data_IF_854590598138
#
_entry.id   IF_854590598138
#
_cell.length_a   1.000
_cell.length_b   1.000
_cell.length_c   1.000
_cell.angle_alpha   90.00
_cell.angle_beta   90.00
_cell.angle_gamma   90.00
#
_symmetry.space_group_name_H-M   'P 1'
#
loop_
_entity.id
_entity.type
_entity.pdbx_description
1 polymer ?
#
# COMPACT_ATOMS: atom_id res chain seq x y z
N UNK A 1 15.84 -5.94 9.11
CA UNK A 1 15.56 -5.18 8.31
C UNK A 1 13.75 -5.74 8.57
N UNK A 2 12.50 -4.68 8.09
CA UNK A 2 11.18 -5.41 8.83
C UNK A 2 10.55 -5.63 7.30
N UNK A 3 9.95 -6.75 6.47
CA UNK A 3 9.21 -6.67 5.30
C UNK A 3 7.70 -6.91 5.75
N UNK A 4 7.49 -5.92 4.93
CA UNK A 4 5.91 -5.86 4.94
C UNK A 4 4.88 -6.02 3.76
N UNK A 5 4.35 -6.35 3.66
CA UNK A 5 2.71 -6.16 2.90
C UNK A 5 1.81 -5.33 3.40
N UNK A 6 1.42 -4.28 2.48
CA UNK A 6 0.52 -3.38 2.95
C UNK A 6 -0.70 -2.84 2.12
N UNK A 7 -1.82 -3.82 2.56
CA UNK A 7 -3.21 -3.48 1.76
C UNK A 7 -3.89 -1.94 1.74
N UNK A 8 -3.93 -0.97 1.22
CA UNK A 8 -4.04 0.44 0.80
C UNK A 8 -5.34 0.37 -0.22
N UNK A 9 -6.29 1.57 -0.33
CA UNK A 9 -6.80 2.02 -1.03
C UNK A 9 -6.15 2.94 -1.64
N UNK A 10 -5.80 3.22 -2.97
CA UNK A 10 -5.25 4.20 -3.59
C UNK A 10 -6.13 5.46 -4.34
N UNK A 11 -7.43 5.27 -3.93
CA UNK A 11 -8.20 6.90 -4.11
C UNK A 11 -9.45 6.14 -3.18
N UNK A 12 -10.05 7.77 -2.87
CA UNK A 12 -10.97 7.35 -2.04
C UNK A 12 -12.30 8.62 -2.41
N UNK A 13 -13.47 7.76 -2.55
CA UNK A 13 -14.72 9.07 -3.03
C UNK A 13 -15.40 9.26 -1.91
N UNK A 14 -15.45 10.73 -1.85
CA UNK A 14 -16.07 11.81 -0.67
C UNK A 14 -17.53 12.19 -1.50
N UNK A 15 -18.45 11.86 -0.68
CA UNK A 15 -19.46 12.54 -0.89
C UNK A 15 -20.20 12.81 0.64
N UNK A 16 -20.88 14.27 0.23
CA UNK A 16 -21.24 14.91 1.72
C UNK A 16 -21.87 13.92 2.38
N UNK A 17 -21.83 13.52 3.60
CA UNK A 17 -22.75 12.67 4.11
C UNK A 17 -23.08 11.57 4.34
N UNK A 18 -21.88 11.03 3.26
CA UNK A 18 -21.30 9.35 2.50
C UNK A 18 -19.97 8.78 3.69
N UNK A 19 -19.96 7.50 3.85
CA UNK A 19 -18.82 7.03 4.26
C UNK A 19 -17.91 6.74 3.11
N UNK A 20 -16.69 7.18 2.73
CA UNK A 20 -15.78 7.36 2.06
C UNK A 20 -15.53 5.76 1.76
N UNK A 21 -15.78 5.68 -0.12
CA UNK A 21 -15.76 4.06 -0.60
C UNK A 21 -14.59 4.17 -1.28
N UNK A 22 -13.83 3.18 -1.34
CA UNK A 22 -12.43 2.80 -2.35
C UNK A 22 -13.15 2.49 -3.11
N UNK A 23 -12.02 3.19 -4.42
CA UNK A 23 -11.92 2.75 -5.92
C UNK A 23 -11.13 1.49 -5.86
N UNK A 24 -10.17 1.23 -5.84
CA UNK A 24 -9.19 0.18 -5.74
C UNK A 24 -8.29 0.01 -4.91
N UNK A 25 -8.27 -1.53 -4.66
CA UNK A 25 -6.96 -1.99 -3.53
C UNK A 25 -5.85 -2.28 -4.05
N UNK A 26 -4.83 -1.66 -3.55
CA UNK A 26 -3.28 -2.22 -4.14
C UNK A 26 -2.80 -2.70 -2.55
N UNK A 27 -2.09 -3.87 -3.26
CA UNK A 27 -1.14 -4.36 -2.48
C UNK A 27 0.26 -3.99 -2.63
N UNK A 28 0.88 -3.59 -1.32
CA UNK A 28 2.68 -3.11 -1.69
C UNK A 28 3.46 -3.94 -0.88
N UNK A 29 4.66 -4.43 -1.32
CA UNK A 29 5.44 -5.05 -0.48
C UNK A 29 6.45 -4.18 -0.32
N UNK A 30 7.43 -4.61 0.58
CA UNK A 30 8.76 -3.74 0.75
C UNK A 30 9.40 -4.13 1.99
N UNK A 31 10.50 -3.32 2.37
CA UNK A 31 11.30 -3.03 3.05
C UNK A 31 10.70 -1.45 4.08
N UNK A 32 10.33 -2.04 5.39
CA UNK A 32 9.58 -0.70 5.77
C UNK A 32 10.84 -0.06 6.39
N UNK A 33 10.71 1.48 6.27
CA UNK A 33 11.90 2.27 6.28
C UNK A 33 11.13 3.51 7.03
N UNK A 34 10.14 3.85 7.28
CA UNK A 34 9.32 4.80 8.61
C UNK A 34 7.98 4.09 8.58
N UNK A 35 7.31 4.30 10.24
CA UNK A 35 6.09 4.35 10.32
C UNK A 35 5.75 5.75 10.85
N UNK A 36 4.94 6.03 11.04
CA UNK A 36 4.40 7.15 11.26
C UNK A 36 2.51 7.33 11.81
N UNK A 37 2.09 8.44 12.60
CA UNK A 37 0.92 8.48 12.91
C UNK A 37 0.04 9.26 11.44
N UNK A 38 0.58 9.27 10.19
CA UNK A 38 0.25 10.35 9.24
C UNK A 38 0.06 8.83 7.66
N UNK A 39 1.56 8.77 7.91
CA UNK A 39 2.29 7.26 6.81
C UNK A 39 2.76 6.77 7.17
N UNK A 40 2.98 5.32 6.47
CA UNK A 40 3.95 4.20 6.19
C UNK A 40 4.83 4.45 5.04
N UNK A 41 6.39 4.36 5.32
CA UNK A 41 6.99 4.74 3.99
C UNK A 41 7.97 3.25 3.94
N UNK A 42 7.61 2.89 2.27
CA UNK A 42 7.84 1.24 1.99
C UNK A 42 9.11 1.76 0.90
N UNK A 43 10.24 1.20 1.34
CA UNK A 43 11.41 1.34 -0.05
C UNK A 43 11.70 -0.22 -0.77
N UNK A 44 12.10 0.04 -1.63
CA UNK A 44 12.63 -0.91 -3.09
C UNK A 44 10.60 -1.67 -2.87
N UNK A 45 9.36 -0.74 -2.97
CA UNK A 45 8.00 -1.02 -3.10
C UNK A 45 7.73 -2.38 -4.65
N UNK A 46 7.55 -2.98 -3.96
CA UNK A 46 6.68 -4.18 -5.50
C UNK A 46 5.15 -4.03 -5.47
N UNK A 47 4.43 -3.31 -6.08
CA UNK A 47 3.01 -3.13 -5.90
C UNK A 47 2.32 -3.87 -6.79
N UNK A 48 1.35 -4.64 -6.59
CA UNK A 48 0.23 -5.43 -7.34
C UNK A 48 -1.16 -4.62 -6.99
N UNK A 49 -1.90 -4.35 -8.29
CA UNK A 49 -3.12 -4.22 -8.29
C UNK A 49 -4.27 -5.26 -7.63
N UNK A 50 -5.26 -5.25 -6.85
CA UNK A 50 -5.74 -6.36 -7.08
C UNK A 50 -6.85 -6.46 -7.85
N UNK A 51 -7.37 -7.55 -7.92
CA UNK A 51 -8.65 -8.04 -9.28
C UNK A 51 -9.74 -7.05 -9.06
N UNK A 52 -9.71 -5.75 -8.49
CA UNK A 52 -10.55 -5.23 -8.11
C UNK A 52 -10.88 -3.42 -9.27
N UNK A 53 -9.48 -3.77 -9.79
CA UNK A 53 -9.88 -2.28 -10.17
C UNK A 53 -8.24 -2.26 -11.64
N UNK A 54 -8.47 -1.18 -12.47
CA UNK A 54 -7.50 -0.89 -13.48
C UNK A 54 -6.26 -1.19 -13.62
N UNK A 55 -5.69 -0.84 -14.89
CA UNK A 55 -4.09 -1.24 -14.91
C UNK A 55 -3.12 -0.18 -13.84
N UNK A 56 -2.33 -0.43 -13.40
CA UNK A 56 -1.36 0.31 -13.08
C UNK A 56 -0.46 0.67 -13.98
N UNK A 57 -0.04 2.09 -13.95
CA UNK A 57 1.33 2.70 -14.95
C UNK A 57 2.73 2.12 -14.52
N UNK A 58 2.42 1.21 -16.12
CA UNK A 58 3.49 0.73 -16.56
C UNK A 58 5.32 1.55 -15.97
N UNK A 59 5.23 2.73 -15.92
CA UNK A 59 6.57 3.64 -15.75
C UNK A 59 6.90 4.34 -15.15
N UNK A 60 7.69 3.26 -14.05
CA UNK A 60 8.55 3.79 -13.04
C UNK A 60 8.67 2.90 -12.26
N UNK A 61 9.78 1.88 -11.98
CA UNK A 61 10.38 1.10 -10.84
C UNK A 61 10.26 2.74 -9.42
N UNK A 62 9.53 2.81 -8.35
CA UNK A 62 9.40 3.34 -7.45
C UNK A 62 10.70 3.17 -7.03
N UNK A 63 11.85 4.11 -6.55
CA UNK A 63 12.44 3.59 -4.67
C UNK A 63 11.88 3.63 -3.39
N UNK A 64 10.96 4.75 -3.91
CA UNK A 64 10.20 4.51 -2.43
C UNK A 64 8.61 4.93 -2.82
N UNK A 65 7.95 4.07 -1.70
CA UNK A 65 6.33 4.23 -1.81
C UNK A 65 5.64 4.57 -0.32
N UNK A 66 5.10 6.18 -0.40
CA UNK A 66 4.26 6.70 0.69
C UNK A 66 3.20 6.42 0.77
N UNK A 67 2.58 5.59 1.70
CA UNK A 67 1.08 5.27 1.46
C UNK A 67 0.28 5.94 2.90
N UNK A 68 -0.52 7.03 2.89
CA UNK A 68 -1.39 7.43 3.64
C UNK A 68 -1.83 6.53 4.93
N UNK A 69 -1.83 6.72 6.09
CA UNK A 69 -2.28 5.61 7.00
C UNK A 69 -3.81 5.72 6.83
N UNK A 70 -4.11 6.73 6.77
CA UNK A 70 -6.09 7.14 6.25
C UNK A 70 -6.47 6.01 5.12
N UNK A 71 -5.30 5.48 4.37
CA UNK A 71 -5.44 4.84 3.22
C UNK A 71 -5.40 3.19 3.63
N UNK A 72 -4.76 2.69 4.12
CA UNK A 72 -4.26 1.63 4.84
C UNK A 72 -5.49 1.03 5.47
N UNK A 73 -6.07 -0.20 4.52
CA UNK A 73 -6.41 -1.61 5.53
C UNK A 73 -5.87 -2.67 6.03
N UNK A 74 -5.04 -3.14 5.69
CA UNK A 74 -4.13 -4.16 6.54
C UNK A 74 -2.83 -4.16 6.24
N UNK A 75 -1.81 -4.18 7.22
CA UNK A 75 -0.26 -4.61 7.10
C UNK A 75 -0.23 -5.70 7.69
N UNK A 76 0.42 -6.53 7.18
CA UNK A 76 0.98 -7.96 7.38
C UNK A 76 2.90 -7.79 7.19
N UNK A 77 3.74 -8.48 8.54
CA UNK A 77 4.63 -8.56 8.59
C UNK A 77 4.70 -9.87 7.68
N UNK A 78 6.04 -9.83 7.57
CA UNK A 78 6.61 -11.07 6.84
C UNK A 78 7.62 -11.31 7.46
N UNK A 79 8.08 -12.11 8.24
CA UNK A 79 9.35 -12.88 8.75
C UNK A 79 10.12 -13.15 7.25
N UNK A 80 11.06 -13.07 7.71
CA UNK A 80 12.52 -13.46 6.58
C UNK A 80 12.67 -14.75 6.39
N UNK A 81 12.21 -15.35 7.22
CA UNK A 81 12.60 -16.75 7.16
C UNK A 81 11.56 -17.48 6.41
N UNK A 82 10.49 -17.07 5.74
CA UNK A 82 9.61 -17.33 4.83
C UNK A 82 9.91 -17.49 3.41
N UNK A 83 10.76 -16.74 3.03
CA UNK A 83 11.10 -17.37 1.34
C UNK A 83 12.22 -18.01 0.53
N UNK A 84 12.66 -18.93 1.41
CA UNK A 84 13.32 -19.89 0.79
C UNK A 84 12.74 -21.02 0.12
#
# INVERSE_FOLDING_TARGET
MKYITVTWKDATFYHLGHIPSGCSCMETSGVLLKETDKYILIGKPKSIRRPDGKPYPETSEPKYFLIPKGMVEHIKEIDEKLQR
#
